data_IF_185715000683
#
_entry.id   IF_185715000683
#
_cell.length_a   1.000
_cell.length_b   1.000
_cell.length_c   1.000
_cell.angle_alpha   90.00
_cell.angle_beta   90.00
_cell.angle_gamma   90.00
#
_symmetry.space_group_name_H-M   'P 1'
#
loop_
_entity.id
_entity.type
_entity.pdbx_description
1 polymer ?
#
# COMPACT_ATOMS: atom_id res chain seq x y z
N UNK A 1 25.40 -11.91 -13.45
CA UNK A 1 24.64 -10.06 -13.33
C UNK A 1 25.03 -10.07 -15.03
N UNK A 2 24.13 -9.50 -15.10
CA UNK A 2 23.41 -8.98 -17.05
C UNK A 2 23.97 -7.54 -16.35
N UNK A 3 24.94 -7.03 -16.99
CA UNK A 3 25.15 -5.38 -16.55
C UNK A 3 24.82 -4.39 -18.15
N UNK A 4 23.42 -4.45 -18.16
CA UNK A 4 24.08 -3.13 -19.64
C UNK A 4 23.96 -1.82 -18.10
N UNK A 5 25.27 -1.61 -19.29
CA UNK A 5 25.90 -0.23 -18.71
C UNK A 5 25.59 0.27 -17.31
N UNK A 6 27.01 -0.92 -16.51
CA UNK A 6 27.34 -0.60 -15.28
C UNK A 6 25.88 -0.50 -14.59
N UNK A 7 24.38 -0.47 -14.57
CA UNK A 7 23.60 -0.10 -13.39
C UNK A 7 23.24 -1.45 -13.96
N UNK A 8 23.19 -2.35 -12.39
CA UNK A 8 22.17 -3.70 -12.62
C UNK A 8 20.82 -3.44 -12.72
N UNK A 9 19.96 -4.63 -13.40
CA UNK A 9 18.45 -4.41 -13.59
C UNK A 9 18.22 -4.67 -12.20
N UNK A 10 18.45 -5.29 -11.60
CA UNK A 10 18.19 -5.28 -9.93
C UNK A 10 18.10 -4.32 -9.07
N UNK A 11 19.04 -3.16 -9.61
CA UNK A 11 18.96 -2.04 -9.28
C UNK A 11 17.48 -1.09 -9.64
N UNK A 12 17.17 -1.21 -10.82
CA UNK A 12 16.02 -0.28 -11.52
C UNK A 12 15.23 -0.92 -11.04
N UNK A 13 15.20 -2.60 -10.79
CA UNK A 13 13.96 -2.84 -10.18
C UNK A 13 12.88 -2.54 -8.98
N UNK A 14 14.44 -2.23 -8.28
CA UNK A 14 13.93 -2.02 -6.63
C UNK A 14 13.55 -0.71 -6.57
N UNK A 15 13.60 0.07 -7.49
CA UNK A 15 13.13 2.20 -7.29
C UNK A 15 11.85 1.50 -7.90
N UNK A 16 11.78 0.75 -9.22
CA UNK A 16 10.69 0.64 -9.61
C UNK A 16 9.47 -0.05 -8.48
N UNK A 17 9.40 -0.82 -7.60
CA UNK A 17 8.96 -1.27 -6.52
C UNK A 17 8.92 -0.58 -5.60
N UNK A 18 9.92 0.43 -5.12
CA UNK A 18 9.73 1.18 -4.42
C UNK A 18 8.62 2.28 -4.89
N UNK A 19 8.74 2.54 -6.09
CA UNK A 19 7.76 3.92 -6.77
C UNK A 19 6.13 3.39 -6.35
N UNK A 20 6.10 1.95 -6.91
CA UNK A 20 4.29 1.44 -6.79
C UNK A 20 3.92 1.33 -5.22
N UNK A 21 4.39 0.82 -4.03
CA UNK A 21 4.62 0.89 -3.19
C UNK A 21 4.27 2.19 -2.31
N UNK A 22 4.88 3.13 -3.30
CA UNK A 22 4.11 4.61 -2.88
C UNK A 22 2.81 4.79 -3.85
N UNK A 23 2.40 4.86 -4.64
CA UNK A 23 1.34 4.77 -5.33
C UNK A 23 0.32 3.82 -4.77
N UNK A 24 0.47 2.80 -4.29
CA UNK A 24 -0.14 1.92 -3.41
C UNK A 24 -1.21 2.32 -2.08
N UNK A 25 -0.08 3.65 -1.39
CA UNK A 25 -0.57 4.09 -0.41
C UNK A 25 -1.90 5.01 -0.98
N UNK A 26 -2.15 5.49 -1.88
CA UNK A 26 -3.38 6.60 -2.25
C UNK A 26 -4.52 5.55 -2.50
N UNK A 27 -3.80 4.65 -3.39
CA UNK A 27 -5.38 3.32 -3.04
C UNK A 27 -5.24 2.98 -1.66
N UNK A 28 -4.75 2.84 -0.43
CA UNK A 28 -5.00 2.52 0.64
C UNK A 28 -5.65 3.35 0.92
N UNK A 29 -5.54 4.74 0.85
CA UNK A 29 -6.09 5.85 1.26
C UNK A 29 -7.65 5.80 0.44
N UNK A 30 -7.68 5.70 -0.68
CA UNK A 30 -9.35 5.20 -1.49
C UNK A 30 -10.07 4.66 -0.34
N UNK A 31 -8.78 2.98 -0.46
CA UNK A 31 -10.02 1.84 0.85
C UNK A 31 -10.62 2.75 1.57
N UNK A 32 -10.12 3.46 2.58
CA UNK A 32 -10.71 4.09 3.95
C UNK A 32 -11.94 4.71 3.05
N UNK A 33 -11.68 5.45 2.20
CA UNK A 33 -13.16 6.18 1.87
C UNK A 33 -14.48 5.30 1.21
N UNK A 34 -14.10 4.75 0.77
CA UNK A 34 -14.79 3.34 -0.15
C UNK A 34 -15.47 2.80 1.02
N UNK A 35 -14.73 2.03 2.30
CA UNK A 35 -15.36 1.55 3.12
C UNK A 35 -16.27 2.48 3.94
N UNK A 36 -15.97 3.93 4.42
CA UNK A 36 -16.78 4.68 5.29
C UNK A 36 -18.32 5.05 4.53
N UNK A 37 -17.97 5.09 2.67
CA UNK A 37 -19.04 5.22 2.02
C UNK A 37 -19.99 4.08 1.96
N UNK A 38 -19.83 2.85 1.88
CA UNK A 38 -20.58 1.64 2.21
C UNK A 38 -21.12 1.48 3.35
N UNK A 39 -20.55 1.50 4.39
CA UNK A 39 -21.14 1.57 5.66
C UNK A 39 -21.87 2.26 6.30
N UNK A 40 -22.01 3.50 5.40
CA UNK A 40 -22.64 4.82 6.02
C UNK A 40 -24.05 4.09 5.06
N UNK A 41 -23.90 3.39 4.60
CA UNK A 41 -25.60 2.82 3.55
C UNK A 41 -25.52 1.26 3.80
N UNK A 42 -24.95 0.80 3.82
CA UNK A 42 -25.60 -1.01 4.22
C UNK A 42 -25.20 -0.75 5.63
N UNK A 43 -26.22 -1.37 6.55
CA UNK A 43 -26.88 -1.97 7.85
C UNK A 43 -26.43 -3.42 8.09
N UNK A 44 -25.15 -4.02 8.02
CA UNK A 44 -24.49 -5.25 8.29
C UNK A 44 -24.28 -5.78 9.38
N UNK A 45 -24.15 -4.85 10.77
CA UNK A 45 -23.56 -4.61 12.50
C UNK A 45 -21.71 -5.07 12.10
N UNK A 46 -21.50 -4.54 11.27
CA UNK A 46 -19.96 -4.84 11.28
C UNK A 46 -19.27 -3.55 10.59
N UNK A 47 -19.65 -2.86 10.84
CA UNK A 47 -19.32 -1.13 10.13
C UNK A 47 -18.47 -1.03 11.03
N UNK A 48 -17.94 -0.95 12.17
CA UNK A 48 -17.24 -0.72 13.07
C UNK A 48 -15.79 -1.40 12.88
N UNK A 49 -15.91 -2.67 12.97
CA UNK A 49 -14.74 -3.87 12.53
C UNK A 49 -14.36 -3.53 11.11
N UNK A 50 -14.99 -3.25 9.86
CA UNK A 50 -14.41 -2.45 8.30
C UNK A 50 -14.12 -1.59 8.75
N UNK A 51 -14.68 -0.44 9.24
CA UNK A 51 -13.79 0.77 9.39
C UNK A 51 -12.43 0.65 9.82
N UNK A 52 -12.37 -0.15 11.13
CA UNK A 52 -11.10 0.11 12.09
C UNK A 52 -10.25 -0.46 10.85
N UNK A 53 -11.03 -1.75 10.51
CA UNK A 53 -9.91 -2.76 9.13
C UNK A 53 -9.38 -2.00 8.18
N UNK A 54 -9.86 -1.03 7.81
CA UNK A 54 -9.28 -0.20 6.33
C UNK A 54 -8.11 0.68 7.20
N UNK A 55 -8.34 1.65 8.35
CA UNK A 55 -6.94 1.74 8.68
C UNK A 55 -5.96 1.31 9.04
N UNK A 56 -5.89 0.24 9.84
CA UNK A 56 -5.50 -1.04 9.98
C UNK A 56 -4.38 -1.38 8.83
N UNK A 57 -5.30 -1.65 7.07
CA UNK A 57 -4.83 -2.01 6.39
C UNK A 57 -3.84 -0.70 5.99
N UNK A 58 -4.31 0.65 5.99
CA UNK A 58 -3.09 1.93 5.45
C UNK A 58 -2.34 1.84 6.38
N UNK A 59 -2.17 1.54 7.58
CA UNK A 59 -0.64 1.57 8.66
C UNK A 59 0.06 0.49 8.20
N UNK A 60 -0.73 -1.03 7.95
CA UNK A 60 0.18 -1.99 7.40
C UNK A 60 0.91 -1.54 5.90
N UNK A 61 -0.09 -1.22 4.73
CA UNK A 61 0.83 -0.47 3.93
C UNK A 61 1.96 0.45 3.70
N UNK A 62 1.78 1.13 5.16
CA UNK A 62 2.89 2.54 5.23
C UNK A 62 3.78 1.63 6.08
N UNK A 63 3.68 0.82 6.84
CA UNK A 63 4.39 -0.05 7.20
C UNK A 63 5.94 -1.08 5.90
N UNK A 64 5.05 -1.61 5.16
CA UNK A 64 5.64 -2.45 3.89
C UNK A 64 6.10 -1.52 3.42
N UNK A 65 5.96 -0.36 2.84
CA UNK A 65 6.77 0.89 2.62
C UNK A 65 7.65 0.86 3.34
N UNK A 66 7.84 1.61 3.95
CA UNK A 66 9.07 1.62 5.63
C UNK A 66 10.17 0.40 4.91
N UNK A 67 9.53 -0.86 5.40
CA UNK A 67 10.32 -1.81 5.12
C UNK A 67 11.22 -2.09 3.78
N UNK A 68 10.60 -1.95 3.00
CA UNK A 68 10.48 -1.92 1.87
C UNK A 68 12.38 -0.90 1.21
N UNK A 69 12.20 0.46 1.94
CA UNK A 69 12.92 1.38 1.76
C UNK A 69 14.13 1.04 2.72
N UNK A 70 14.13 0.10 3.72
CA UNK A 70 15.22 0.00 4.38
C UNK A 70 15.98 -0.99 3.80
N UNK A 71 15.22 -3.04 3.29
CA UNK A 71 15.91 -3.51 3.22
C UNK A 71 15.71 -3.99 1.34
N UNK A 72 15.18 -3.36 0.37
CA UNK A 72 15.38 -3.50 -0.81
C UNK A 72 16.49 -2.86 -1.38
#
# INVERSE_FOLDING_TARGET
MIPIIGISLWSILKIFILIVLALYIIFAVVVIRQVQLMTDTLEVGFEAQLRLLSFVHLLFAIAVLVFAVLIL
#
